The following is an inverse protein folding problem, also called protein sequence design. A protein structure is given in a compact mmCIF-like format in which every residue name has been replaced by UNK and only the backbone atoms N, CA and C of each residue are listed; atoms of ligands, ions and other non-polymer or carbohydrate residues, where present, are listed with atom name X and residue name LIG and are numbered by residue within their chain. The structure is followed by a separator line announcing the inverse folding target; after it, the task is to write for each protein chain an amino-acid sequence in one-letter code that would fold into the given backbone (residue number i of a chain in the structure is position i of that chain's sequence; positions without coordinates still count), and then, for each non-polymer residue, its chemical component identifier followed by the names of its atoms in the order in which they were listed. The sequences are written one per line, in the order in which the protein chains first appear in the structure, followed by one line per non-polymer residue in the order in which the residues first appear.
data_IF_853563094481
#
_entry.id   IF_853563094481
#
_cell.length_a   1.000
_cell.length_b   1.000
_cell.length_c   1.000
_cell.angle_alpha   90.00
_cell.angle_beta   90.00
_cell.angle_gamma   90.00
#
_symmetry.space_group_name_H-M   'P 1'
#
loop_
_entity.id
_entity.type
_entity.pdbx_description
1 polymer ?
#
# COMPACT_ATOMS: atom_id res chain seq x y z
N UNK A 1 5.27 -16.79 12.41
CA UNK A 1 3.79 -15.64 11.33
C UNK A 1 4.77 -14.52 11.40
N UNK A 2 4.38 -14.12 10.25
CA UNK A 2 4.59 -13.02 9.66
C UNK A 2 3.80 -11.97 10.66
N UNK A 3 4.95 -10.77 10.69
CA UNK A 3 4.59 -9.25 11.36
C UNK A 3 3.21 -8.78 10.51
N UNK A 4 2.00 -8.56 11.70
CA UNK A 4 0.77 -8.26 10.59
C UNK A 4 0.53 -6.99 11.32
N UNK A 5 0.33 -5.84 10.99
CA UNK A 5 0.26 -4.71 11.95
C UNK A 5 -1.35 -4.25 11.62
N UNK A 6 -2.03 -3.93 12.90
CA UNK A 6 -2.87 -3.54 12.86
C UNK A 6 -4.19 -3.00 11.69
N UNK A 7 -5.47 -3.09 11.61
CA UNK A 7 -6.11 -2.67 10.44
C UNK A 7 -5.77 -0.96 10.48
N UNK A 8 -5.83 -0.22 11.44
CA UNK A 8 -6.22 1.00 11.63
C UNK A 8 -4.82 1.78 10.78
N UNK A 9 -3.42 0.94 11.24
CA UNK A 9 -2.52 1.73 10.90
C UNK A 9 -2.39 0.91 8.93
N UNK A 10 -2.05 -0.16 9.23
CA UNK A 10 -2.66 -0.49 7.50
C UNK A 10 -3.16 0.04 6.60
N UNK A 11 -4.30 0.95 7.05
CA UNK A 11 -5.70 1.38 5.98
C UNK A 11 -4.75 2.84 6.03
N UNK A 12 -3.89 2.85 7.07
CA UNK A 12 -3.65 4.45 6.55
C UNK A 12 -2.01 4.13 6.15
N UNK A 13 -1.94 3.32 5.94
CA UNK A 13 0.03 3.07 5.04
C UNK A 13 -1.22 2.92 3.24
N UNK A 14 -1.92 2.13 3.38
CA UNK A 14 -2.59 1.75 2.07
C UNK A 14 -3.09 3.15 1.42
N UNK A 15 -4.13 4.01 2.46
CA UNK A 15 -4.15 5.58 2.07
C UNK A 15 -3.35 6.79 1.48
N UNK A 16 -2.41 6.67 2.47
CA UNK A 16 -1.21 7.82 1.95
C UNK A 16 -0.65 7.28 0.79
N UNK A 17 -0.49 5.51 0.32
CA UNK A 17 0.20 5.36 -0.43
C UNK A 17 -0.82 5.62 -2.31
N UNK A 18 -2.09 5.25 -1.89
CA UNK A 18 -2.95 5.79 -2.95
C UNK A 18 -2.83 6.97 -3.19
N UNK A 19 -3.39 7.79 -2.05
CA UNK A 19 -3.47 9.23 -2.12
C UNK A 19 -2.61 9.85 -2.96
N UNK A 20 -1.03 9.78 -3.05
CA UNK A 20 0.22 9.85 -2.96
C UNK A 20 0.39 10.02 -5.31
N UNK A 21 0.33 8.27 -4.74
CA UNK A 21 -0.25 7.49 -6.37
C UNK A 21 -1.13 8.10 -7.25
N UNK A 22 -2.25 8.23 -7.01
CA UNK A 22 -3.21 8.80 -7.69
C UNK A 22 -3.25 10.40 -8.06
N UNK A 23 -2.88 10.96 -7.20
CA UNK A 23 -2.42 12.45 -6.93
C UNK A 23 -1.32 12.79 -8.07
N UNK A 24 -0.28 11.74 -8.39
CA UNK A 24 0.89 11.67 -9.74
C UNK A 24 0.30 11.61 -10.81
N UNK A 25 -0.82 10.72 -10.87
CA UNK A 25 -1.14 10.11 -12.34
C UNK A 25 -2.32 10.25 -12.76
N UNK A 26 -3.80 11.08 -12.15
CA UNK A 26 -4.48 11.23 -12.72
C UNK A 26 -5.24 13.00 -12.46
N UNK A 27 -5.83 13.30 -13.68
CA UNK A 27 -6.43 14.36 -13.39
C UNK A 27 -7.75 14.55 -12.31
N UNK A 28 -7.98 15.77 -11.71
CA UNK A 28 -8.52 15.79 -10.24
C UNK A 28 -9.97 14.75 -10.81
N UNK A 29 -10.67 15.17 -11.54
CA UNK A 29 -11.83 14.79 -11.91
C UNK A 29 -12.26 12.83 -12.25
N UNK A 30 -10.70 12.38 -12.11
CA UNK A 30 -11.14 11.25 -12.53
C UNK A 30 -10.27 10.35 -11.13
N UNK A 31 -9.40 11.27 -10.20
CA UNK A 31 -8.85 10.37 -9.03
C UNK A 31 -9.68 9.70 -7.92
N UNK A 32 -10.90 10.49 -7.40
CA UNK A 32 -11.93 9.71 -6.46
C UNK A 32 -12.39 7.93 -7.19
N UNK A 33 -12.48 8.02 -8.22
CA UNK A 33 -12.62 6.85 -8.93
C UNK A 33 -11.16 5.89 -8.91
N UNK A 34 -10.32 5.97 -9.42
CA UNK A 34 -9.18 5.72 -9.75
C UNK A 34 -8.53 4.99 -8.09
N UNK A 35 -8.90 6.05 -7.38
CA UNK A 35 -8.67 5.59 -5.80
C UNK A 35 -9.28 4.87 -5.21
N UNK A 36 -10.53 4.44 -5.44
CA UNK A 36 -11.59 3.94 -4.82
C UNK A 36 -11.45 2.50 -5.65
N UNK A 37 -11.27 2.10 -6.58
CA UNK A 37 -11.07 0.89 -7.63
C UNK A 37 -9.56 0.38 -6.61
N UNK A 38 -8.75 1.24 -6.73
CA UNK A 38 -7.65 0.84 -6.10
C UNK A 38 -6.85 0.58 -4.95
N UNK A 39 -7.98 0.98 -3.87
CA UNK A 39 -8.56 0.47 -2.80
C UNK A 39 -8.97 -0.81 -2.55
N UNK A 40 -10.07 -1.45 -3.50
CA UNK A 40 -10.62 -2.67 -3.93
C UNK A 40 -9.51 -3.48 -4.30
N UNK A 41 -8.78 -3.22 -5.21
CA UNK A 41 -7.72 -4.11 -5.31
C UNK A 41 -6.71 -4.36 -4.49
N UNK A 42 -6.20 -3.33 -3.84
CA UNK A 42 -5.62 -3.47 -2.78
C UNK A 42 -6.48 -4.83 -1.34
N UNK A 43 -7.13 -4.67 -1.55
CA UNK A 43 -8.33 -5.32 -0.28
C UNK A 43 -8.55 -6.41 -0.68
N UNK A 44 -8.59 -7.10 -1.84
CA UNK A 44 -8.78 -8.20 -2.42
C UNK A 44 -7.14 -8.95 -2.79
N UNK A 45 -6.06 -8.26 -2.62
CA UNK A 45 -4.81 -8.82 -2.10
C UNK A 45 -4.62 -9.45 -0.90
N UNK A 46 -5.04 -8.00 -0.36
CA UNK A 46 -4.79 -8.51 1.38
C UNK A 46 -5.41 -10.23 1.85
N UNK A 47 -7.06 -9.99 1.65
CA UNK A 47 -7.49 -11.13 1.78
C UNK A 47 -7.09 -12.26 0.92
N UNK A 48 -6.50 -12.08 -0.11
CA UNK A 48 -6.13 -13.51 -1.08
C UNK A 48 -4.35 -13.92 -0.05
N UNK A 49 -3.68 -13.04 -0.21
CA UNK A 49 -2.55 -13.17 0.36
C UNK A 49 -1.54 -12.81 1.21
N UNK A 50 -2.67 -11.77 1.96
CA UNK A 50 -2.23 -11.15 3.16
C UNK A 50 -1.61 -9.41 2.67
N UNK A 51 -1.07 -8.77 3.97
CA UNK A 51 -0.75 -7.18 3.81
C UNK A 51 0.49 -7.27 2.90
N UNK A 52 1.29 -8.29 3.53
CA UNK A 52 3.02 -8.09 2.73
C UNK A 52 2.77 -8.37 1.50
N UNK A 53 1.77 -9.37 0.85
CA UNK A 53 1.33 -8.97 -0.57
C UNK A 53 1.55 -7.80 -0.95
N UNK A 54 0.43 -6.58 -0.60
CA UNK A 54 0.04 -5.66 -1.16
C UNK A 54 0.92 -4.24 -1.14
N UNK A 55 2.13 -5.00 0.08
CA UNK A 55 2.91 -4.07 -0.03
C UNK A 55 4.07 -4.13 -0.95
N UNK A 56 4.09 -5.25 -1.24
CA UNK A 56 4.88 -5.82 -2.53
C UNK A 56 4.80 -5.23 -3.56
N UNK A 57 3.25 -5.44 -3.61
CA UNK A 57 2.29 -5.12 -4.78
C UNK A 57 3.05 -3.33 -5.30
N UNK A 58 2.75 -2.54 -4.22
CA UNK A 58 3.12 -1.20 -4.47
C UNK A 58 4.35 -0.48 -4.38
N UNK A 59 5.39 -1.57 -4.26
CA UNK A 59 6.54 -1.41 -4.35
C UNK A 59 7.12 -1.79 -5.71
N UNK A 60 5.89 -2.52 -6.63
CA UNK A 60 5.99 -3.03 -7.75
C UNK A 60 5.34 -2.11 -8.81
N UNK A 61 4.76 -1.20 -8.49
CA UNK A 61 3.91 -0.17 -9.30
C UNK A 61 4.82 1.32 -8.92
N UNK A 62 5.43 1.66 -7.84
CA UNK A 62 6.38 2.50 -7.96
C UNK A 62 7.23 2.34 -6.49
N UNK A 63 8.15 2.18 -6.91
CA UNK A 63 9.25 1.99 -5.92
C UNK A 63 9.77 2.79 -5.06
N UNK A 64 10.04 4.06 -5.68
CA UNK A 64 10.33 5.17 -5.15
C UNK A 64 9.51 5.92 -3.99
N UNK A 65 7.54 5.97 -4.59
CA UNK A 65 6.79 5.82 -3.61
C UNK A 65 6.44 5.33 -2.64
N UNK A 66 6.91 4.04 -2.97
CA UNK A 66 7.14 3.07 -1.40
C UNK A 66 7.68 3.15 -0.57
N UNK A 67 9.10 3.07 -0.84
CA UNK A 67 10.36 3.71 0.02
C UNK A 67 9.64 5.05 0.62
N UNK A 68 8.82 5.98 -0.18
CA UNK A 68 8.96 6.92 0.99
C UNK A 68 7.84 6.78 1.73
N UNK A 69 6.62 6.03 1.57
CA UNK A 69 6.21 5.39 2.58
C UNK A 69 5.68 4.88 3.39
N UNK A 70 6.93 3.96 3.01
CA UNK A 70 7.58 2.86 4.35
C UNK A 70 8.22 3.62 5.50
N UNK A 71 8.87 4.92 4.68
CA UNK A 71 9.82 5.82 5.28
C UNK A 71 9.17 6.66 6.65
N UNK A 72 7.77 7.06 5.76
CA UNK A 72 6.98 7.59 6.40
C UNK A 72 6.43 7.17 7.94
N UNK A 73 6.14 5.86 7.90
CA UNK A 73 5.41 5.05 8.67
C UNK A 73 6.50 4.24 9.49
N UNK A 74 7.72 4.52 9.31
CA UNK A 74 8.81 3.75 9.73
C UNK A 74 8.72 2.07 9.78
N UNK A 75 8.55 1.42 8.65
CA UNK A 75 8.11 0.52 8.24
C UNK A 75 9.67 -0.60 8.21
N UNK A 76 9.87 -1.59 8.18
CA UNK A 76 10.55 -2.43 8.08
C UNK A 76 11.05 -2.88 6.56
N UNK A 77 12.14 -3.27 5.89
CA UNK A 77 11.61 -3.96 4.69
C UNK A 77 10.71 -5.04 4.86
N UNK A 78 10.38 -5.13 3.06
CA UNK A 78 9.44 -6.20 3.27
C UNK A 78 10.32 -7.59 3.20
N UNK A 79 10.87 -7.85 3.11
CA UNK A 79 11.70 -9.16 3.60
C UNK A 79 11.84 -8.97 4.74
N UNK A 80 12.49 -8.16 5.49
CA UNK A 80 11.85 -8.78 7.37
C UNK A 80 10.62 -8.86 7.71
N UNK A 81 9.51 -8.64 6.82
CA UNK A 81 8.22 -8.71 6.73
C UNK A 81 7.35 -10.26 6.66
N UNK A 82 8.29 -10.95 6.03
CA UNK A 82 8.57 -12.15 5.98
C UNK A 82 8.66 -13.05 6.93
N UNK A 83 10.16 -12.54 7.52
CA UNK A 83 10.54 -13.54 8.55
C UNK A 83 9.66 -13.72 9.66
N UNK A 84 9.68 -15.16 10.24
CA UNK A 84 8.93 -15.41 11.09
C UNK A 84 9.42 -15.68 12.80
#
# INVERSE_FOLDING_TARGET
MANIMQMTEYDKVVRRFVDDYVNNLTPDQMREIISEQTHIDFENIRRDTGQVSVFEEMAGWDSELWTDTATHFDLPDIEDMYDE
#
